data_IF_138629289956
#
_entry.id   IF_138629289956
#
_cell.length_a   1.000
_cell.length_b   1.000
_cell.length_c   1.000
_cell.angle_alpha   90.00
_cell.angle_beta   90.00
_cell.angle_gamma   90.00
#
_symmetry.space_group_name_H-M   'P 1'
#
loop_
_entity.id
_entity.type
_entity.pdbx_description
1 polymer ?
#
# COMPACT_ATOMS: atom_id res chain seq x y z
N UNK A 1 -36.19 -24.89 9.82
CA UNK A 1 -34.66 -24.41 10.94
C UNK A 1 -33.93 -23.32 10.62
N UNK A 2 -34.30 -22.62 11.77
CA UNK A 2 -33.51 -21.69 11.68
C UNK A 2 -31.74 -21.92 12.25
N UNK A 3 -31.24 -21.61 11.05
CA UNK A 3 -29.75 -21.40 10.92
C UNK A 3 -29.51 -20.70 11.73
N UNK A 4 -28.33 -21.33 12.54
CA UNK A 4 -27.19 -20.66 13.47
C UNK A 4 -27.21 -19.15 13.78
N UNK A 5 -28.16 -18.86 14.20
CA UNK A 5 -28.16 -17.48 14.78
C UNK A 5 -26.69 -16.77 16.02
N UNK A 6 -25.69 -17.48 15.69
CA UNK A 6 -24.60 -17.27 15.89
C UNK A 6 -23.87 -15.65 15.70
N UNK A 7 -24.04 -14.88 16.12
CA UNK A 7 -22.98 -13.49 15.99
C UNK A 7 -21.78 -13.76 16.03
N UNK A 8 -20.74 -13.23 14.98
CA UNK A 8 -19.52 -13.61 15.12
C UNK A 8 -18.66 -13.78 16.39
N UNK A 9 -19.72 -12.44 16.52
CA UNK A 9 -19.00 -11.76 17.90
C UNK A 9 -19.46 -12.72 19.26
N UNK A 10 -20.25 -13.59 19.13
CA UNK A 10 -20.57 -14.46 20.29
C UNK A 10 -19.81 -15.56 20.51
N UNK A 11 -19.36 -16.10 19.10
CA UNK A 11 -18.20 -17.27 18.47
C UNK A 11 -16.89 -16.83 19.51
N UNK A 12 -17.01 -15.84 18.61
CA UNK A 12 -15.71 -15.09 19.42
C UNK A 12 -15.08 -15.00 21.01
N UNK A 13 -16.68 -14.25 21.51
CA UNK A 13 -16.34 -14.68 23.16
C UNK A 13 -16.33 -15.58 23.53
N UNK A 14 -16.94 -16.73 23.08
CA UNK A 14 -16.85 -18.00 23.75
C UNK A 14 -15.40 -18.99 23.51
N UNK A 15 -14.47 -18.60 21.90
CA UNK A 15 -13.70 -18.90 22.03
C UNK A 15 -13.06 -18.29 22.83
N UNK A 16 -13.11 -17.02 23.49
CA UNK A 16 -12.12 -16.22 24.48
C UNK A 16 -11.55 -14.67 24.07
N UNK A 17 -12.13 -14.78 22.37
CA UNK A 17 -11.43 -13.68 21.92
C UNK A 17 -12.20 -12.36 22.59
N UNK A 18 -11.38 -11.20 22.81
CA UNK A 18 -11.73 -10.08 22.85
C UNK A 18 -12.05 -8.80 22.30
N UNK A 19 -12.65 -7.68 22.39
CA UNK A 19 -12.62 -7.24 21.89
C UNK A 19 -11.51 -5.48 21.70
N UNK A 20 -10.48 -5.85 21.69
CA UNK A 20 -9.31 -5.51 21.42
C UNK A 20 -8.50 -6.47 20.57
N UNK A 21 -8.71 -6.66 19.72
CA UNK A 21 -8.11 -7.98 18.72
C UNK A 21 -6.85 -7.88 18.48
N UNK A 22 -6.01 -8.56 18.81
CA UNK A 22 -4.77 -9.28 17.99
C UNK A 22 -4.74 -9.94 16.83
N UNK A 23 -4.67 -9.92 15.93
CA UNK A 23 -5.05 -10.71 14.64
C UNK A 23 -3.80 -11.97 14.84
N UNK A 24 -3.10 -11.71 15.44
CA UNK A 24 -2.08 -12.99 15.60
C UNK A 24 -2.65 -13.77 16.16
N UNK A 25 -3.39 -13.39 17.80
CA UNK A 25 -3.82 -14.24 18.40
C UNK A 25 -5.13 -15.00 17.80
N UNK A 26 -5.61 -14.53 17.08
CA UNK A 26 -7.20 -15.07 16.49
C UNK A 26 -6.22 -16.53 15.38
N UNK A 27 -5.39 -15.82 14.77
CA UNK A 27 -4.88 -16.55 13.61
C UNK A 27 -4.25 -18.08 14.60
N UNK A 28 -3.61 -17.79 15.77
CA UNK A 28 -3.05 -18.97 16.47
C UNK A 28 -4.75 -20.10 16.90
N UNK A 29 -5.33 -19.19 17.78
CA UNK A 29 -6.74 -20.28 17.87
C UNK A 29 -7.17 -21.20 16.60
N UNK A 30 -7.48 -19.95 14.99
CA UNK A 30 -8.08 -20.98 14.18
C UNK A 30 -6.85 -21.99 13.91
N UNK A 31 -5.82 -21.92 14.19
CA UNK A 31 -4.86 -23.02 13.62
C UNK A 31 -4.87 -23.89 14.51
N UNK A 32 -5.99 -23.89 15.85
CA UNK A 32 -5.98 -25.23 16.00
C UNK A 32 -7.53 -26.00 15.74
N UNK A 33 -8.14 -25.46 15.15
CA UNK A 33 -9.14 -26.11 14.40
C UNK A 33 -8.68 -27.21 13.63
N UNK A 34 -9.27 -28.49 12.42
CA UNK A 34 -8.84 -29.00 11.75
C UNK A 34 -9.03 -28.65 10.49
N UNK A 35 -8.07 -27.93 10.33
CA UNK A 35 -8.21 -27.08 8.92
C UNK A 35 -6.83 -27.61 8.01
N UNK A 36 -7.19 -27.52 7.01
CA UNK A 36 -5.76 -28.14 6.07
C UNK A 36 -4.73 -27.39 6.36
N UNK A 37 -3.43 -27.55 6.19
CA UNK A 37 -1.81 -26.66 6.22
C UNK A 37 -2.17 -26.11 4.99
N UNK A 38 -2.61 -26.54 4.02
CA UNK A 38 -2.42 -25.40 2.81
C UNK A 38 -3.74 -24.16 3.52
N UNK A 39 -4.79 -24.31 3.93
CA UNK A 39 -5.60 -23.05 4.45
C UNK A 39 -5.02 -22.18 5.38
N UNK A 40 -4.66 -22.99 6.15
CA UNK A 40 -3.55 -22.52 7.24
C UNK A 40 -2.76 -21.66 6.63
N UNK A 41 -1.67 -22.28 5.62
CA UNK A 41 -0.40 -21.58 5.31
C UNK A 41 -1.36 -19.94 4.26
N UNK A 42 -2.66 -20.19 3.76
CA UNK A 42 -3.57 -18.99 3.38
C UNK A 42 -3.87 -17.70 4.16
N UNK A 43 -4.31 -18.03 5.19
CA UNK A 43 -4.44 -17.57 6.28
C UNK A 43 -3.30 -16.73 6.99
N UNK A 44 -2.58 -17.47 7.16
CA UNK A 44 -0.68 -16.91 7.20
C UNK A 44 -0.89 -15.60 6.09
N UNK A 45 -1.05 -15.90 5.31
CA UNK A 45 -0.57 -15.04 4.33
C UNK A 45 -1.44 -13.84 4.36
N UNK A 46 -2.87 -14.00 3.98
CA UNK A 46 -3.63 -12.85 4.27
C UNK A 46 -4.03 -11.96 5.40
N UNK A 47 -3.34 -12.73 6.53
CA UNK A 47 -4.24 -12.23 7.71
C UNK A 47 -3.18 -10.94 8.16
N UNK A 48 -3.18 -9.64 7.55
CA UNK A 48 -2.74 -8.56 9.04
C UNK A 48 -2.41 -9.02 10.21
N UNK A 49 -0.90 -8.52 10.29
CA UNK A 49 -0.15 -9.10 12.20
C UNK A 49 0.14 -7.40 12.04
N UNK A 50 0.20 -6.96 13.46
CA UNK A 50 0.76 -6.10 13.38
C UNK A 50 1.99 -6.17 14.84
N UNK A 51 3.34 -6.27 13.87
CA UNK A 51 3.93 -6.19 14.87
C UNK A 51 5.40 -5.15 15.37
N UNK A 52 5.75 -4.42 16.40
CA UNK A 52 6.59 -3.48 17.02
C UNK A 52 6.13 -2.29 16.17
N UNK A 53 4.51 -2.41 16.00
CA UNK A 53 4.38 -0.86 14.98
C UNK A 53 4.28 -0.91 14.06
N UNK A 54 4.60 -1.99 13.25
CA UNK A 54 4.56 -2.47 11.95
C UNK A 54 3.65 -3.25 11.60
N UNK A 55 2.85 -2.82 10.01
CA UNK A 55 1.97 -4.33 10.03
C UNK A 55 3.00 -5.04 8.50
N UNK A 56 2.96 -6.63 9.22
CA UNK A 56 3.17 -7.68 8.47
C UNK A 56 2.21 -8.09 7.35
N UNK A 57 1.95 -8.08 5.86
CA UNK A 57 1.70 -8.99 5.20
C UNK A 57 1.91 -9.50 4.50
N UNK A 58 1.45 -10.37 3.45
CA UNK A 58 1.78 -11.18 2.61
C UNK A 58 3.58 -11.13 1.90
N UNK A 59 4.26 -11.65 3.52
CA UNK A 59 5.66 -11.87 3.30
C UNK A 59 5.99 -10.14 3.13
N UNK A 60 5.43 -8.78 2.91
CA UNK A 60 5.57 -7.71 3.23
C UNK A 60 5.20 -6.61 4.57
N UNK A 61 6.46 -5.85 5.04
CA UNK A 61 6.01 -5.44 5.99
C UNK A 61 5.62 -3.47 5.74
N UNK A 62 4.92 -2.93 6.25
CA UNK A 62 4.12 -1.93 5.93
C UNK A 62 4.37 -0.64 6.98
N UNK A 63 4.84 0.66 6.95
CA UNK A 63 4.23 1.58 7.68
C UNK A 63 2.83 1.63 8.52
N UNK A 64 2.59 1.72 9.57
CA UNK A 64 1.51 1.93 10.21
C UNK A 64 0.84 2.87 9.02
N UNK A 65 0.78 3.77 8.81
CA UNK A 65 0.39 5.13 8.31
C UNK A 65 -0.34 4.53 6.78
N UNK A 66 0.44 3.33 6.41
CA UNK A 66 -0.06 2.95 4.81
C UNK A 66 -1.20 1.76 4.75
N UNK A 67 -1.53 1.38 6.35
CA UNK A 67 -2.24 0.41 6.37
C UNK A 67 -3.56 1.04 7.34
N UNK A 68 -4.88 0.54 7.34
CA UNK A 68 -6.30 1.21 7.49
C UNK A 68 -6.76 0.44 8.16
N UNK A 69 -6.62 -0.26 9.15
CA UNK A 69 -7.79 -1.55 9.55
C UNK A 69 -9.11 -0.61 9.52
N UNK A 70 -9.59 0.60 9.95
CA UNK A 70 -10.97 0.76 10.06
C UNK A 70 -11.76 1.23 8.47
N UNK A 71 -10.44 0.43 7.47
CA UNK A 71 -11.06 1.08 5.69
C UNK A 71 -11.72 0.61 5.60
N UNK A 72 -13.26 0.86 5.15
CA UNK A 72 -13.98 0.10 4.33
C UNK A 72 -14.62 0.53 2.88
N UNK A 73 -13.53 -0.18 2.50
CA UNK A 73 -13.69 0.47 0.90
C UNK A 73 -14.09 -1.32 0.40
N UNK A 74 -14.64 -1.25 -0.66
CA UNK A 74 -14.88 -2.22 -1.90
C UNK A 74 -15.41 -2.18 -3.08
N UNK A 75 -14.80 -2.90 -4.02
CA UNK A 75 -15.43 -3.64 -5.25
C UNK A 75 -16.50 -4.09 -5.14
N UNK A 76 -17.47 -3.21 -5.64
CA UNK A 76 -19.15 -4.37 -6.03
C UNK A 76 -19.30 -5.56 -6.57
N UNK A 77 -18.59 -5.85 -7.42
CA UNK A 77 -18.29 -6.27 -8.39
C UNK A 77 -17.17 -7.98 -8.35
N UNK A 78 -16.36 -7.62 -7.48
CA UNK A 78 -15.42 -8.31 -6.55
C UNK A 78 -16.49 -9.14 -5.58
N UNK A 79 -17.11 -8.56 -4.77
CA UNK A 79 -18.25 -9.11 -3.98
C UNK A 79 -19.33 -9.53 -4.63
N UNK A 80 -19.67 -9.17 -5.70
CA UNK A 80 -21.01 -10.18 -6.11
C UNK A 80 -20.32 -11.69 -7.00
N UNK A 81 -18.92 -11.64 -7.30
CA UNK A 81 -18.14 -12.78 -7.74
C UNK A 81 -17.90 -13.77 -6.70
N UNK A 82 -17.70 -12.87 -5.51
CA UNK A 82 -17.09 -13.35 -4.56
C UNK A 82 -17.12 -13.13 -3.20
N UNK A 83 -18.08 -13.00 -1.90
CA UNK A 83 -18.65 -12.41 -1.08
C UNK A 83 -17.87 -12.40 0.36
N UNK A 84 -16.20 -11.96 -0.09
CA UNK A 84 -15.55 -11.66 1.05
C UNK A 84 -15.03 -10.05 0.44
N UNK A 85 -14.24 -9.81 1.61
CA UNK A 85 -13.31 -8.35 1.86
C UNK A 85 -12.20 -8.78 0.85
N UNK A 86 -11.19 -8.14 0.36
CA UNK A 86 -10.06 -8.19 0.16
C UNK A 86 -9.03 -7.34 0.81
N UNK A 87 -8.41 -7.88 1.80
CA UNK A 87 -7.07 -7.29 3.22
C UNK A 87 -6.58 -6.22 2.01
N UNK A 88 -6.42 -6.56 1.23
CA UNK A 88 -5.37 -5.18 0.13
C UNK A 88 -5.60 -3.97 0.01
N UNK A 89 -7.68 -3.86 0.20
CA UNK A 89 -8.30 -2.38 -0.01
C UNK A 89 -8.01 -1.66 1.31
N UNK A 90 -7.54 -2.34 1.96
CA UNK A 90 -7.14 -1.78 3.75
C UNK A 90 -5.38 -0.84 3.43
N UNK A 91 -4.74 -1.55 2.48
CA UNK A 91 -3.62 -0.60 2.19
C UNK A 91 -4.27 0.87 1.78
N UNK A 92 -3.63 2.24 1.89
CA UNK A 92 -3.85 3.41 2.32
C UNK A 92 -3.79 4.61 0.60
N UNK A 93 -3.05 3.80 0.00
CA UNK A 93 -2.97 3.86 -1.45
C UNK A 93 -4.14 3.59 -2.22
N UNK A 94 -4.91 2.60 -2.58
CA UNK A 94 -6.09 1.91 -2.68
C UNK A 94 -6.77 2.56 -3.03
N UNK A 95 -7.14 2.96 -4.83
CA UNK A 95 -8.35 4.02 -4.93
C UNK A 95 -9.09 3.16 -5.99
N UNK A 96 -8.10 2.13 -7.05
CA UNK A 96 -9.14 1.69 -7.88
C UNK A 96 -9.06 0.21 -7.79
N UNK A 97 -10.03 -0.65 -7.87
CA UNK A 97 -9.87 -2.00 -7.65
C UNK A 97 -8.75 -2.56 -8.94
N UNK A 98 -8.22 -3.49 -8.78
CA UNK A 98 -7.27 -3.98 -10.00
C UNK A 98 -7.64 -5.15 -10.77
N UNK A 99 -8.79 -5.65 -10.09
CA UNK A 99 -9.66 -6.76 -10.86
C UNK A 99 -10.48 -5.96 -11.76
N UNK A 100 -11.38 -5.30 -11.49
CA UNK A 100 -12.58 -4.66 -12.33
C UNK A 100 -12.52 -3.04 -13.02
N UNK A 101 -10.80 -2.40 -12.54
CA UNK A 101 -10.30 -1.35 -12.92
C UNK A 101 -11.84 0.27 -12.40
N UNK A 102 -12.53 -0.52 -11.25
CA UNK A 102 -13.41 0.80 -10.86
C UNK A 102 -13.36 1.06 -9.81
N UNK A 103 -13.67 2.47 -9.72
CA UNK A 103 -13.47 3.10 -8.27
C UNK A 103 -13.91 2.29 -7.40
N UNK A 104 -13.03 1.84 -6.02
CA UNK A 104 -13.42 1.46 -4.68
C UNK A 104 -14.66 2.31 -3.94
N UNK A 105 -15.66 1.53 -3.74
CA UNK A 105 -16.78 2.59 -3.11
C UNK A 105 -16.65 2.44 -1.28
N UNK A 106 -16.43 3.43 -0.48
CA UNK A 106 -17.00 3.30 0.83
C UNK A 106 -18.76 2.66 0.98
N UNK A 107 -18.45 1.79 1.96
CA UNK A 107 -18.79 1.00 2.57
C UNK A 107 -20.28 1.74 3.43
N UNK A 108 -21.30 1.88 2.85
CA UNK A 108 -22.69 2.59 3.82
C UNK A 108 -22.59 1.53 5.01
N UNK A 109 -22.86 2.66 6.04
CA UNK A 109 -22.76 1.58 7.30
C UNK A 109 -24.33 1.69 7.36
N UNK A 110 -24.90 0.41 6.98
CA UNK A 110 -26.04 0.13 7.10
C UNK A 110 -26.06 -1.32 8.27
N UNK A 111 -26.76 -0.72 9.57
CA UNK A 111 -27.14 -1.71 10.43
C UNK A 111 -27.50 -3.19 10.57
N UNK A 112 -27.79 -3.50 8.84
CA UNK A 112 -28.28 -4.40 8.51
C UNK A 112 -27.12 -5.40 7.66
N UNK A 113 -25.86 -4.85 7.69
CA UNK A 113 -25.09 -5.74 7.33
C UNK A 113 -23.88 -6.21 7.68
N UNK A 114 -24.32 -5.82 9.18
CA UNK A 114 -23.63 -7.13 9.72
C UNK A 114 -23.75 -8.37 9.63
N UNK A 115 -22.14 -9.14 8.70
CA UNK A 115 -22.92 -10.50 8.24
C UNK A 115 -22.70 -10.75 6.95
N UNK A 116 -22.32 -9.86 5.86
CA UNK A 116 -21.97 -9.84 4.71
C UNK A 116 -20.50 -10.03 4.53
N UNK A 117 -19.57 -9.76 5.20
CA UNK A 117 -18.53 -9.66 5.42
C UNK A 117 -17.83 -10.83 6.24
N UNK A 118 -18.41 -11.18 6.91
CA UNK A 118 -17.97 -12.73 7.61
C UNK A 118 -18.08 -14.07 7.09
N UNK A 119 -17.78 -14.97 6.51
CA UNK A 119 -17.55 -16.13 6.35
C UNK A 119 -19.08 -16.93 6.51
N UNK A 120 -19.90 -16.64 6.35
CA UNK A 120 -21.37 -17.53 6.14
C UNK A 120 -20.71 -18.97 6.58
N UNK A 121 -20.73 -19.25 7.72
CA UNK A 121 -20.17 -20.47 8.06
C UNK A 121 -21.50 -21.75 7.84
N UNK A 122 -22.43 -21.40 7.76
CA UNK A 122 -23.64 -22.01 7.17
C UNK A 122 -24.25 -22.48 5.69
N UNK A 123 -23.02 -22.04 4.99
CA UNK A 123 -23.07 -22.56 3.88
C UNK A 123 -21.86 -23.24 3.34
N UNK A 124 -21.54 -24.55 2.74
CA UNK A 124 -20.35 -24.89 2.10
C UNK A 124 -20.17 -23.61 0.81
N UNK A 125 -19.24 -22.88 1.05
CA UNK A 125 -18.87 -22.32 -0.53
C UNK A 125 -18.20 -23.17 -0.95
N UNK A 126 -18.57 -23.82 -2.22
CA UNK A 126 -17.38 -24.73 -2.94
C UNK A 126 -16.48 -23.51 -3.27
N UNK A 127 -14.94 -23.85 -2.91
CA UNK A 127 -14.30 -23.38 -2.67
C UNK A 127 -13.55 -22.43 -3.97
N UNK A 128 -14.31 -21.41 -4.29
CA UNK A 128 -13.44 -20.48 -5.25
C UNK A 128 -12.18 -19.59 -4.68
N UNK A 129 -11.39 -20.34 -4.75
CA UNK A 129 -9.80 -20.10 -4.40
C UNK A 129 -10.13 -18.66 -5.67
N UNK A 130 -10.20 -17.29 -5.54
CA UNK A 130 -10.48 -16.47 -6.70
C UNK A 130 -8.75 -16.51 -6.77
N UNK A 131 -8.34 -16.57 -8.25
CA UNK A 131 -7.44 -16.46 -8.77
C UNK A 131 -7.67 -15.06 -9.25
N UNK A 132 -7.01 -14.35 -8.50
CA UNK A 132 -7.01 -12.79 -8.75
C UNK A 132 -6.25 -12.57 -10.09
N UNK A 133 -7.05 -12.60 -11.12
CA UNK A 133 -6.75 -12.77 -12.68
C UNK A 133 -6.89 -11.04 -13.03
N UNK A 134 -4.97 -10.88 -12.67
CA UNK A 134 -4.60 -9.63 -13.27
C UNK A 134 -4.40 -9.52 -14.27
N UNK A 135 -5.31 -9.32 -15.34
CA UNK A 135 -5.13 -9.20 -17.06
C UNK A 135 -3.89 -8.65 -17.24
N UNK A 136 -3.40 -9.59 -18.73
CA UNK A 136 -2.17 -9.01 -19.00
C UNK A 136 -1.95 -7.84 -19.32
N UNK A 137 -2.77 -7.18 -18.97
CA UNK A 137 -3.08 -5.16 -20.03
C UNK A 137 -3.27 -4.53 -18.40
N UNK A 138 -2.72 -5.18 -17.39
CA UNK A 138 -3.19 -4.22 -16.73
C UNK A 138 -2.21 -3.46 -15.30
N UNK A 139 -1.43 -2.39 -16.02
CA UNK A 139 -0.07 -1.74 -15.62
C UNK A 139 -0.61 -0.57 -15.24
N UNK A 140 -1.36 -0.86 -13.75
CA UNK A 140 -1.63 0.63 -13.19
C UNK A 140 -1.09 0.00 -11.85
N UNK A 141 -0.86 0.84 -10.67
CA UNK A 141 -0.23 1.04 -9.56
C UNK A 141 -0.77 0.46 -8.63
N UNK A 142 -1.87 -0.23 -8.19
CA UNK A 142 -2.55 -1.06 -7.46
C UNK A 142 -2.67 -2.90 -8.19
N UNK A 143 -2.56 -2.63 -9.64
CA UNK A 143 -2.43 -4.26 -9.99
C UNK A 143 -0.85 -4.21 -9.97
N UNK A 144 0.28 -3.48 -9.95
CA UNK A 144 1.32 -3.57 -9.48
C UNK A 144 1.75 -4.03 -8.17
N UNK A 145 1.25 -3.68 -7.13
CA UNK A 145 0.99 -3.81 -5.69
C UNK A 145 0.45 -5.26 -5.38
N UNK A 146 -0.78 -5.82 -6.10
CA UNK A 146 -1.37 -7.08 -5.64
C UNK A 146 -0.36 -7.99 -6.52
N UNK A 147 0.09 -7.89 -7.67
CA UNK A 147 1.69 -8.79 -7.95
C UNK A 147 2.30 -9.18 -7.58
N UNK A 148 2.83 -8.00 -6.26
CA UNK A 148 3.83 -8.14 -5.43
C UNK A 148 3.58 -8.81 -3.86
N UNK A 149 1.84 -8.91 -3.56
CA UNK A 149 1.77 -9.30 -3.15
C UNK A 149 1.26 -11.33 -2.89
N UNK A 150 0.99 -11.18 -4.45
CA UNK A 150 1.02 -12.55 -5.02
C UNK A 150 2.07 -13.18 -5.33
N UNK A 151 3.15 -12.53 -5.80
CA UNK A 151 4.38 -13.39 -5.56
C UNK A 151 5.35 -13.66 -4.97
N UNK A 152 5.02 -14.95 -3.80
CA UNK A 152 5.61 -15.13 -2.80
C UNK A 152 6.93 -15.58 -3.19
N UNK A 153 7.22 -15.86 -4.64
CA UNK A 153 8.90 -16.09 -4.42
C UNK A 153 9.67 -15.13 -4.76
N UNK A 154 9.48 -13.78 -4.58
CA UNK A 154 9.74 -12.50 -4.60
C UNK A 154 10.59 -12.43 -3.49
N UNK A 155 12.30 -12.84 -3.59
CA UNK A 155 12.60 -12.91 -2.40
C UNK A 155 13.22 -11.29 -1.88
N UNK A 156 12.48 -10.37 -2.15
CA UNK A 156 12.20 -8.65 -1.81
C UNK A 156 12.88 -8.56 -0.65
N UNK A 157 13.31 -7.41 -0.57
CA UNK A 157 13.62 -7.29 0.84
C UNK A 157 12.39 -7.06 1.88
N UNK A 158 11.69 -7.91 2.73
CA UNK A 158 10.17 -7.15 3.23
C UNK A 158 10.17 -5.66 3.21
N UNK A 159 10.75 -5.05 3.53
CA UNK A 159 9.94 -3.46 3.36
C UNK A 159 10.44 -3.09 2.03
N UNK A 160 10.86 -3.48 1.06
CA UNK A 160 10.82 -3.07 -0.78
C UNK A 160 9.47 -2.80 -0.91
N UNK A 161 8.14 -3.22 -0.73
CA UNK A 161 6.54 -2.92 -1.10
C UNK A 161 6.80 -1.34 -0.69
N UNK A 162 6.71 -1.22 0.48
CA UNK A 162 6.54 -0.28 1.53
C UNK A 162 7.15 1.11 1.28
N UNK A 163 8.60 0.66 0.96
CA UNK A 163 9.64 1.94 0.56
C UNK A 163 9.11 1.96 -1.16
N UNK A 164 8.90 1.83 -1.74
CA UNK A 164 8.14 1.70 -3.15
C UNK A 164 6.91 2.38 -2.95
N UNK A 165 6.16 1.86 -2.13
CA UNK A 165 5.01 2.96 -2.03
C UNK A 165 5.19 4.31 -1.59
N UNK A 166 6.17 4.91 -0.71
CA UNK A 166 6.57 5.96 -0.15
C UNK A 166 7.15 6.70 -1.24
N UNK A 167 8.39 6.01 -2.11
CA UNK A 167 8.49 6.87 -3.35
C UNK A 167 8.18 7.47 -4.62
N UNK A 168 6.28 6.02 -4.92
CA UNK A 168 5.74 6.56 -5.38
C UNK A 168 5.16 7.67 -5.24
N UNK A 169 4.66 7.97 -3.55
CA UNK A 169 3.75 9.35 -3.53
C UNK A 169 4.78 10.67 -3.41
N UNK A 170 5.67 10.25 -2.91
CA UNK A 170 7.12 11.48 -3.08
C UNK A 170 7.14 12.13 -4.67
N UNK A 171 7.93 10.73 -5.53
CA UNK A 171 7.86 11.44 -6.92
C UNK A 171 6.76 11.81 -7.51
N UNK A 172 5.74 11.32 -6.96
CA UNK A 172 4.02 11.51 -7.97
C UNK A 172 3.95 13.28 -7.44
N UNK A 173 4.02 13.20 -6.55
CA UNK A 173 3.49 14.54 -6.00
C UNK A 173 4.43 16.08 -6.33
N UNK A 174 6.13 15.55 -6.70
CA UNK A 174 6.73 16.26 -7.41
C UNK A 174 6.65 16.18 -8.61
N UNK A 175 6.56 15.25 -9.55
CA UNK A 175 6.74 15.51 -10.97
C UNK A 175 5.34 15.81 -11.32
N UNK A 176 4.21 15.21 -10.52
CA UNK A 176 2.71 15.01 -11.20
C UNK A 176 2.22 17.29 -10.76
N UNK A 177 2.83 17.47 -10.50
CA UNK A 177 2.43 18.81 -10.13
C UNK A 177 3.99 20.21 -10.19
N UNK A 178 3.50 21.66 -10.61
CA UNK A 178 4.44 22.31 -11.40
C UNK A 178 4.94 22.73 -9.61
N UNK A 179 6.44 23.30 -10.07
CA UNK A 179 7.37 23.73 -8.56
C UNK A 179 6.36 24.61 -7.60
N UNK A 180 6.48 23.98 -6.34
CA UNK A 180 5.58 25.00 -4.99
C UNK A 180 6.62 24.91 -4.35
N UNK A 181 6.87 26.25 -3.61
CA UNK A 181 7.21 26.44 -2.26
C UNK A 181 6.76 25.27 -1.10
N UNK A 182 5.40 25.33 -0.88
CA UNK A 182 4.83 24.73 -0.23
C UNK A 182 4.48 23.08 -0.55
N UNK A 183 4.13 22.25 0.12
CA UNK A 183 3.47 20.85 -0.35
C UNK A 183 2.45 21.25 -0.72
N UNK A 184 2.13 20.75 -2.23
CA UNK A 184 0.78 20.58 -2.62
C UNK A 184 -0.34 19.45 -1.92
N UNK A 185 -1.96 19.99 -2.16
CA UNK A 185 -3.02 19.05 -1.96
C UNK A 185 -2.34 17.76 -2.36
N UNK A 186 -2.65 16.26 -2.11
CA UNK A 186 -2.18 14.89 -2.52
C UNK A 186 -3.28 14.40 -3.08
N UNK A 187 -3.18 13.91 -4.54
CA UNK A 187 -3.99 13.81 -5.39
C UNK A 187 -3.84 12.10 -5.83
N UNK A 188 -5.38 11.58 -6.42
CA UNK A 188 -4.79 10.11 -6.66
C UNK A 188 -3.93 10.20 -8.22
N UNK A 189 -4.03 11.28 -9.08
CA UNK A 189 -3.14 11.38 -9.83
C UNK A 189 -1.83 11.38 -9.77
N UNK A 190 -1.21 12.04 -8.06
CA UNK A 190 0.06 11.52 -8.09
C UNK A 190 0.65 10.20 -7.53
N UNK A 191 -0.14 9.02 -7.95
CA UNK A 191 0.20 7.67 -7.52
C UNK A 191 0.39 7.43 -8.93
N UNK A 192 -0.20 7.52 -10.48
CA UNK A 192 0.05 7.22 -10.81
C UNK A 192 1.25 7.91 -11.39
N UNK A 193 1.15 9.12 -11.81
CA UNK A 193 2.38 9.77 -12.21
C UNK A 193 4.04 9.16 -11.30
N UNK A 194 3.92 8.41 -9.73
CA UNK A 194 4.81 8.33 -8.91
C UNK A 194 5.33 6.96 -9.56
N UNK A 195 4.15 6.05 -9.86
CA UNK A 195 4.30 4.98 -10.70
C UNK A 195 4.93 4.37 -11.54
N UNK A 196 4.51 5.36 -12.51
CA UNK A 196 4.96 5.53 -13.92
C UNK A 196 6.25 5.65 -13.85
N UNK A 197 6.76 6.87 -13.38
CA UNK A 197 8.08 7.72 -12.94
C UNK A 197 9.24 6.05 -12.42
N UNK A 198 8.66 4.97 -11.19
CA UNK A 198 9.77 4.41 -11.01
C UNK A 198 9.69 3.13 -11.48
N UNK A 199 8.52 2.27 -11.98
CA UNK A 199 8.69 1.24 -12.30
C UNK A 199 9.29 1.05 -13.41
N UNK A 200 9.98 1.09 -14.00
CA UNK A 200 11.17 1.59 -15.57
C UNK A 200 12.35 1.34 -14.51
N UNK A 201 12.53 1.54 -13.47
CA UNK A 201 13.66 1.76 -12.70
C UNK A 201 14.00 3.44 -12.61
N UNK A 202 15.82 3.24 -12.27
CA UNK A 202 15.88 4.61 -12.03
C UNK A 202 16.63 5.43 -12.59
N UNK A 203 17.02 4.79 -13.66
CA UNK A 203 17.14 5.54 -15.48
C UNK A 203 16.08 6.29 -16.11
N UNK A 204 15.20 5.62 -16.06
CA UNK A 204 13.90 6.76 -16.91
C UNK A 204 13.61 7.40 -15.78
N UNK A 205 13.55 7.34 -14.65
CA UNK A 205 13.36 8.76 -13.33
C UNK A 205 14.01 9.34 -13.23
N UNK A 206 15.19 9.74 -13.81
CA UNK A 206 16.28 10.85 -13.99
C UNK A 206 16.44 11.29 -15.36
N UNK A 207 15.57 10.98 -16.25
CA UNK A 207 15.16 11.40 -17.58
C UNK A 207 14.14 12.32 -17.13
N UNK A 208 13.16 12.04 -16.53
CA UNK A 208 11.70 12.80 -15.88
C UNK A 208 11.99 13.77 -15.10
N UNK A 209 13.09 13.63 -14.27
CA UNK A 209 13.27 14.46 -13.48
C UNK A 209 13.88 15.94 -13.94
N UNK A 210 14.78 15.26 -14.89
CA UNK A 210 15.55 16.45 -15.98
C UNK A 210 14.55 16.90 -16.58
N UNK A 211 13.54 16.36 -17.58
CA UNK A 211 12.41 17.02 -17.83
C UNK A 211 11.57 18.11 -17.37
N UNK A 212 11.01 17.46 -15.78
CA UNK A 212 10.27 18.50 -15.21
C UNK A 212 10.75 19.89 -14.34
N UNK A 213 12.29 19.50 -14.51
CA UNK A 213 13.22 20.75 -14.13
C UNK A 213 13.30 21.40 -15.05
N UNK A 214 13.26 21.32 -16.77
CA UNK A 214 13.11 21.82 -17.84
C UNK A 214 11.63 22.85 -17.61
N UNK A 215 10.60 22.64 -17.76
CA UNK A 215 9.59 22.44 -17.88
C UNK A 215 9.21 23.94 -16.64
N UNK A 216 10.03 23.44 -15.31
CA UNK A 216 9.23 24.16 -13.80
C UNK A 216 10.61 24.89 -13.63
N UNK A 217 11.58 25.81 -14.46
CA UNK A 217 12.83 26.34 -13.95
C UNK A 217 12.33 27.57 -13.62
N UNK A 218 12.87 28.25 -12.91
CA UNK A 218 12.27 29.41 -11.92
C UNK A 218 12.39 30.09 -12.69
N UNK A 219 11.34 31.65 -12.78
CA UNK A 219 11.91 32.81 -13.58
C UNK A 219 13.04 33.80 -13.25
N UNK A 220 13.58 34.05 -12.12
CA UNK A 220 14.60 34.14 -11.68
C UNK A 220 15.82 33.40 -11.11
N UNK A 221 16.83 33.51 -11.35
CA UNK A 221 18.29 32.70 -10.91
C UNK A 221 18.01 31.47 -9.64
N UNK A 222 18.45 30.62 -9.72
CA UNK A 222 18.01 29.98 -8.85
C UNK A 222 19.52 29.92 -8.54
N UNK A 223 19.97 29.66 -7.12
CA UNK A 223 20.87 29.56 -6.32
C UNK A 223 21.08 28.35 -5.29
N UNK A 224 20.08 28.04 -5.30
CA UNK A 224 20.07 26.85 -4.04
C UNK A 224 19.38 25.64 -4.87
N UNK A 225 19.32 24.32 -4.06
CA UNK A 225 18.17 23.41 -4.73
C UNK A 225 16.90 23.40 -4.55
N UNK A 226 16.70 24.19 -3.13
CA UNK A 226 15.37 24.82 -2.73
C UNK A 226 14.30 25.90 -4.09
N UNK A 227 15.54 26.33 -4.49
CA UNK A 227 14.92 27.14 -5.36
C UNK A 227 13.98 26.39 -6.88
N UNK A 228 14.92 25.53 -7.22
CA UNK A 228 14.39 24.36 -8.51
C UNK A 228 13.30 23.23 -7.90
N UNK A 229 13.22 23.14 -7.04
CA UNK A 229 12.29 21.97 -6.27
C UNK A 229 11.55 22.37 -5.43
N UNK A 230 11.33 23.58 -4.52
CA UNK A 230 10.77 24.34 -3.75
C UNK A 230 10.74 22.91 -2.33
N UNK A 231 9.35 22.70 -2.08
CA UNK A 231 8.94 21.57 -0.76
C UNK A 231 10.05 20.83 -0.88
N UNK A 232 9.93 20.10 -1.95
CA UNK A 232 11.19 18.78 -1.82
C UNK A 232 12.03 18.71 -1.40
N UNK A 233 12.91 19.59 -1.66
CA UNK A 233 14.02 19.53 -1.02
C UNK A 233 14.55 19.24 0.23
N UNK A 234 13.55 19.71 1.15
CA UNK A 234 13.21 19.32 2.44
C UNK A 234 13.11 18.03 2.94
N UNK A 235 12.82 17.34 1.65
CA UNK A 235 12.72 15.69 1.90
C UNK A 235 13.08 14.69 1.17
N UNK A 236 14.51 15.37 1.03
CA UNK A 236 15.76 14.71 0.28
C UNK A 236 16.32 14.21 1.29
N UNK A 237 16.94 12.84 1.43
CA UNK A 237 17.32 12.48 2.29
C UNK A 237 18.92 11.84 1.66
N UNK A 238 19.81 12.39 2.56
CA UNK A 238 21.63 11.73 2.71
C UNK A 238 22.04 10.69 3.14
N UNK A 239 22.75 9.61 2.46
CA UNK A 239 23.44 8.72 3.21
C UNK A 239 23.73 8.59 4.57
N UNK A 240 24.13 10.34 4.81
CA UNK A 240 25.24 10.46 6.29
C UNK A 240 24.08 11.17 7.35
N UNK A 241 22.84 11.01 7.20
CA UNK A 241 21.85 11.94 8.10
C UNK A 241 22.20 10.98 9.23
N UNK A 242 21.94 11.54 10.51
CA UNK A 242 22.05 10.67 11.51
C UNK A 242 20.76 9.81 11.68
N UNK A 243 21.14 8.91 11.98
CA UNK A 243 19.83 7.54 12.46
C UNK A 243 18.66 8.00 12.98
N UNK A 244 17.70 8.57 13.24
CA UNK A 244 16.67 8.89 13.67
C UNK A 244 16.55 8.08 14.99
N UNK A 245 17.35 8.07 16.74
CA UNK A 245 17.21 6.92 17.34
C UNK A 245 15.81 6.87 17.96
N UNK A 246 15.05 7.84 17.99
CA UNK A 246 13.42 8.17 18.22
C UNK A 246 12.64 7.47 17.57
N UNK A 247 13.55 7.19 16.14
CA UNK A 247 11.93 6.61 15.46
C UNK A 247 12.29 5.44 14.26
N UNK A 248 13.27 4.63 15.33
CA UNK A 248 14.02 3.24 14.71
C UNK A 248 13.70 2.43 13.80
N UNK A 249 13.00 3.60 12.51
CA UNK A 249 12.91 3.49 11.25
C UNK A 249 14.78 3.13 9.91
N UNK A 250 14.82 2.38 9.84
CA UNK A 250 16.31 2.22 8.81
C UNK A 250 15.75 2.93 7.61
N UNK A 251 16.20 4.25 6.85
CA UNK A 251 16.55 5.02 5.59
C UNK A 251 15.81 4.16 4.99
N UNK A 252 14.66 4.53 4.36
CA UNK A 252 14.13 3.87 2.94
C UNK A 252 15.54 3.98 1.94
N UNK A 253 15.96 2.67 1.63
CA UNK A 253 17.00 2.99 0.73
C UNK A 253 16.77 3.17 -1.19
N UNK A 254 15.64 3.02 -1.49
CA UNK A 254 14.98 4.00 -2.52
C UNK A 254 14.75 5.49 -2.67
N UNK A 255 14.36 5.55 -1.21
CA UNK A 255 14.36 7.04 -0.97
C UNK A 255 15.74 8.31 -1.51
N UNK A 256 16.51 6.90 -0.61
CA UNK A 256 18.03 7.72 -0.97
C UNK A 256 18.38 7.73 -1.89
N UNK A 257 18.08 6.64 -2.90
CA UNK A 257 18.91 6.42 -4.22
C UNK A 257 18.06 7.64 -5.24
N UNK A 258 16.88 8.16 -5.00
CA UNK A 258 15.43 8.96 -5.28
C UNK A 258 16.32 10.18 -5.61
N UNK A 259 16.89 10.20 -4.28
CA UNK A 259 17.25 11.90 -3.25
C UNK A 259 18.44 12.24 -3.72
N UNK A 260 19.66 11.07 -4.11
CA UNK A 260 20.76 11.32 -4.51
C UNK A 260 20.50 11.63 -6.28
N UNK A 261 19.47 10.79 -7.11
CA UNK A 261 19.19 11.04 -8.65
C UNK A 261 18.91 13.11 -8.53
N UNK A 262 17.89 13.49 -7.76
CA UNK A 262 16.97 14.31 -7.52
C UNK A 262 18.22 15.87 -7.55
N UNK A 263 19.38 15.44 -6.53
CA UNK A 263 20.23 16.49 -6.31
C UNK A 263 21.49 16.53 -7.32
N UNK A 264 21.58 15.65 -8.00
CA UNK A 264 22.50 15.45 -9.00
C UNK A 264 21.79 16.40 -10.63
N UNK A 265 20.80 15.92 -10.49
CA UNK A 265 20.31 16.44 -11.73
C UNK A 265 19.70 18.63 -11.41
N UNK A 266 19.50 18.95 -10.05
CA UNK A 266 19.88 20.39 -9.39
C UNK A 266 20.91 20.36 -9.65
N UNK A 267 21.91 20.02 -9.13
CA UNK A 267 23.51 20.59 -8.75
C UNK A 267 23.77 20.80 -10.41
N UNK A 268 23.55 20.15 -11.49
CA UNK A 268 23.65 19.92 -12.72
C UNK A 268 22.80 21.37 -13.38
N UNK A 269 21.63 21.39 -12.63
CA UNK A 269 21.33 22.60 -13.58
C UNK A 269 21.71 23.78 -12.84
N UNK A 270 22.15 23.95 -11.74
CA UNK A 270 22.88 24.64 -10.85
C UNK A 270 24.47 25.40 -11.51
N UNK A 271 24.77 24.49 -12.31
CA UNK A 271 26.32 24.48 -13.00
C UNK A 271 27.41 24.29 -11.59
N UNK A 272 27.07 23.62 -10.86
CA UNK A 272 27.67 22.80 -9.99
C UNK A 272 27.79 21.23 -10.04
#
# INVERSE_FOLDING_TARGET
>A
MDECAYLPEHYASEIGINAIFQSEEVLERIFRLPISEQDKGRLRQWTPVEKNGRIHLAGQVFARNQFRWARRLQCRKCVAETPYHRVWWQLECFRTCPVHRCALEPLAYNRNTTGRWWPRFAHVVHERAVRVELGDTTDTFESHIVRRLLDASCQASPRELSDFIECVQFAGRLLGNDRNPSVPPFSAKDWEVGYHSLKGGLLPFKDQVRSWLRVNAPQSHAYQIRDLIGWAAEYLTDQEGPFDPELDDLPNPMHVQISAIIRAECRRTLGR
#
